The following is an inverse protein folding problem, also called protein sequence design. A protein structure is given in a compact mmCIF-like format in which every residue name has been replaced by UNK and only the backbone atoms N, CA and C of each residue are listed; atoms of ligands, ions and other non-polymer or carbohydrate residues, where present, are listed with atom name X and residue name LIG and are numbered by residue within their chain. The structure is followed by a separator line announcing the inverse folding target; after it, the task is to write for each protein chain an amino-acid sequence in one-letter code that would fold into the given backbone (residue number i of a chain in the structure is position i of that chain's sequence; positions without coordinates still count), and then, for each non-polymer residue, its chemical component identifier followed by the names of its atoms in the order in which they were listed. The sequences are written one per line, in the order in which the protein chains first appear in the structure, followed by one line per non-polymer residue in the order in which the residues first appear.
data_IF_185350768098
#
_entry.id   IF_185350768098
#
_cell.length_a   1.000
_cell.length_b   1.000
_cell.length_c   1.000
_cell.angle_alpha   90.00
_cell.angle_beta   90.00
_cell.angle_gamma   90.00
#
_symmetry.space_group_name_H-M   'P 1'
#
loop_
_entity.id
_entity.type
_entity.pdbx_description
1 polymer ?
#
# COMPACT_ATOMS: atom_id res chain seq x y z
N UNK A 1 -18.37 -23.01 34.36
CA UNK A 1 -16.91 -22.60 34.70
C UNK A 1 -16.38 -23.29 33.26
N UNK A 2 -15.98 -21.95 32.76
CA UNK A 2 -14.69 -22.22 31.54
C UNK A 2 -13.66 -22.65 31.71
N UNK A 3 -13.02 -23.80 31.41
CA UNK A 3 -11.90 -24.93 31.40
C UNK A 3 -10.98 -24.04 30.27
N UNK A 4 -9.94 -23.09 31.08
CA UNK A 4 -8.83 -22.51 30.42
C UNK A 4 -8.13 -23.69 29.44
N UNK A 5 -8.20 -23.48 28.24
CA UNK A 5 -7.42 -24.32 28.00
C UNK A 5 -5.49 -23.88 27.75
N UNK A 6 -4.99 -24.68 28.85
CA UNK A 6 -3.62 -23.82 29.23
C UNK A 6 -2.68 -24.60 27.45
N UNK A 7 -2.82 -23.24 26.67
CA UNK A 7 -1.95 -23.26 25.35
C UNK A 7 -0.96 -23.65 25.81
N UNK A 8 -0.18 -24.66 25.45
CA UNK A 8 1.25 -25.16 25.61
C UNK A 8 1.73 -24.49 23.97
N UNK A 9 2.79 -23.81 24.60
CA UNK A 9 3.55 -22.61 23.94
C UNK A 9 3.95 -23.83 22.88
N UNK A 10 3.55 -23.75 21.22
CA UNK A 10 4.09 -24.56 20.03
C UNK A 10 5.51 -24.03 20.22
N UNK A 11 6.55 -25.66 19.64
CA UNK A 11 7.67 -25.66 19.76
C UNK A 11 8.27 -24.64 18.72
N UNK A 12 9.22 -24.04 18.76
CA UNK A 12 10.24 -23.64 16.98
C UNK A 12 9.89 -24.70 15.59
N UNK A 13 9.63 -23.60 14.72
CA UNK A 13 9.49 -24.53 13.64
C UNK A 13 10.58 -24.31 12.92
N UNK A 14 11.30 -25.47 13.07
CA UNK A 14 12.83 -25.53 12.04
C UNK A 14 12.60 -25.53 10.45
N UNK A 15 12.15 -23.88 9.68
CA UNK A 15 11.95 -23.71 8.57
C UNK A 15 13.03 -23.77 7.81
N UNK A 16 14.44 -23.85 8.28
CA UNK A 16 15.76 -24.43 7.49
C UNK A 16 16.31 -25.98 7.70
N UNK A 17 15.24 -26.56 8.12
CA UNK A 17 15.77 -28.19 7.66
C UNK A 17 15.17 -28.65 6.82
N UNK A 18 16.10 -30.22 6.24
CA UNK A 18 15.65 -30.65 5.38
C UNK A 18 15.95 -29.40 3.98
N UNK A 19 16.75 -28.88 3.67
CA UNK A 19 16.86 -27.77 2.32
C UNK A 19 15.97 -27.18 2.57
N UNK A 20 15.39 -26.58 3.57
CA UNK A 20 13.82 -25.65 3.84
C UNK A 20 12.58 -25.96 3.13
N UNK A 21 12.68 -27.68 2.91
CA UNK A 21 11.40 -28.82 2.30
C UNK A 21 10.04 -28.13 2.79
N UNK A 22 9.97 -27.51 4.21
CA UNK A 22 8.71 -26.96 4.74
C UNK A 22 8.75 -25.55 3.91
N UNK A 23 9.59 -24.61 3.69
CA UNK A 23 9.50 -23.81 2.57
C UNK A 23 8.83 -23.88 1.45
N UNK A 24 9.65 -25.03 0.70
CA UNK A 24 8.98 -25.13 -0.34
C UNK A 24 7.59 -26.01 -0.70
N UNK A 25 7.12 -26.50 0.56
CA UNK A 25 6.04 -27.08 0.50
C UNK A 25 4.98 -25.73 0.63
N UNK A 26 5.22 -25.01 1.66
CA UNK A 26 4.38 -23.66 2.13
C UNK A 26 4.23 -23.13 0.33
N UNK A 27 5.36 -22.64 -0.36
CA UNK A 27 5.54 -22.14 -1.55
C UNK A 27 4.37 -22.73 -2.73
N UNK A 28 4.46 -24.38 -2.82
CA UNK A 28 4.05 -25.12 -3.43
C UNK A 28 2.60 -25.29 -3.06
N UNK A 29 1.83 -25.24 -2.05
CA UNK A 29 0.58 -24.95 -1.79
C UNK A 29 -0.05 -23.88 -1.53
N UNK A 30 0.58 -22.20 -1.47
CA UNK A 30 -0.45 -20.98 -1.60
C UNK A 30 -0.16 -20.88 -3.79
N UNK A 31 0.46 -22.10 -4.56
CA UNK A 31 0.55 -21.56 -5.50
C UNK A 31 -0.94 -22.30 -6.19
N UNK A 32 -1.55 -23.48 -5.39
CA UNK A 32 -2.34 -24.26 -5.45
C UNK A 32 -3.89 -23.01 -5.75
N UNK A 33 -4.50 -23.55 -7.06
CA UNK A 33 -5.69 -22.29 -7.50
C UNK A 33 -6.09 -22.02 -6.12
N UNK A 34 -7.18 -22.88 -5.45
CA UNK A 34 -7.84 -23.09 -4.57
C UNK A 34 -7.28 -22.42 -3.43
N UNK A 35 -5.94 -22.04 -3.12
CA UNK A 35 -5.56 -21.03 -2.09
C UNK A 35 -5.13 -20.07 -3.06
N UNK A 36 -4.27 -19.82 -3.96
CA UNK A 36 -3.93 -18.64 -4.48
C UNK A 36 -5.12 -17.49 -4.76
N UNK A 37 -6.25 -17.87 -4.82
CA UNK A 37 -7.09 -17.18 -5.54
C UNK A 37 -7.80 -16.56 -3.81
N UNK A 38 -7.77 -17.14 -2.84
CA UNK A 38 -8.07 -16.62 -1.33
C UNK A 38 -6.94 -15.97 -0.63
N UNK A 39 -5.73 -16.16 -1.00
CA UNK A 39 -5.05 -15.45 -0.40
C UNK A 39 -4.82 -14.23 -1.17
N UNK A 40 -4.29 -14.18 -3.06
CA UNK A 40 -4.54 -12.75 -3.71
C UNK A 40 -5.29 -12.99 -4.69
N UNK A 41 -6.57 -12.73 -4.66
CA UNK A 41 -7.52 -12.87 -5.40
C UNK A 41 -7.66 -13.50 -6.59
N UNK A 42 -8.73 -13.30 -7.68
CA UNK A 42 -8.86 -13.75 -8.74
C UNK A 42 -7.64 -13.37 -9.35
N UNK A 43 -7.31 -14.52 -10.99
CA UNK A 43 -6.83 -14.00 -11.88
C UNK A 43 -7.79 -13.52 -12.85
N UNK A 44 -8.89 -14.27 -13.55
CA UNK A 44 -9.47 -13.88 -14.17
C UNK A 44 -11.02 -12.65 -13.85
N UNK A 45 -11.24 -12.10 -14.83
CA UNK A 45 -12.13 -11.43 -14.38
C UNK A 45 -13.46 -11.61 -13.96
N UNK A 46 -13.80 -13.19 -15.07
CA UNK A 46 -15.13 -13.59 -14.69
C UNK A 46 -15.11 -14.97 -14.00
N UNK A 47 -14.21 -14.86 -12.44
CA UNK A 47 -14.04 -16.10 -12.01
C UNK A 47 -15.18 -15.44 -10.84
N UNK A 48 -15.99 -16.27 -10.20
CA UNK A 48 -16.29 -15.97 -8.57
C UNK A 48 -15.51 -16.03 -7.35
N UNK A 49 -15.88 -14.84 -6.46
CA UNK A 49 -14.90 -14.94 -5.11
C UNK A 49 -15.45 -16.36 -4.18
N UNK A 50 -14.27 -16.48 -3.59
CA UNK A 50 -14.31 -17.80 -2.56
C UNK A 50 -15.31 -16.87 -1.39
N UNK A 51 -16.47 -17.84 -0.80
CA UNK A 51 -16.36 -17.01 0.62
C UNK A 51 -15.72 -17.89 1.66
N UNK A 52 -14.44 -18.28 1.29
CA UNK A 52 -13.82 -18.60 2.09
C UNK A 52 -12.73 -17.68 2.88
N UNK A 53 -12.18 -17.62 3.96
CA UNK A 53 -11.39 -16.74 4.29
C UNK A 53 -10.05 -16.77 4.47
N UNK A 54 -9.14 -16.22 4.16
CA UNK A 54 -7.73 -16.09 4.46
C UNK A 54 -7.00 -17.13 6.03
N UNK A 55 -7.85 -16.98 6.85
CA UNK A 55 -7.70 -17.81 7.91
C UNK A 55 -7.31 -19.26 7.62
N UNK A 56 -8.77 -19.53 7.63
CA UNK A 56 -8.94 -20.76 6.76
C UNK A 56 -7.89 -21.27 6.31
N UNK A 57 -7.72 -20.57 4.66
CA UNK A 57 -6.62 -20.89 3.88
C UNK A 57 -5.25 -21.90 5.00
N UNK A 58 -4.82 -20.63 5.62
CA UNK A 58 -3.82 -20.84 6.40
C UNK A 58 -3.67 -22.18 7.37
N UNK A 59 -4.37 -22.09 7.98
CA UNK A 59 -4.76 -23.15 8.74
C UNK A 59 -4.82 -24.89 7.98
N UNK A 60 -5.36 -24.99 6.57
CA UNK A 60 -5.28 -25.68 6.15
C UNK A 60 -4.08 -25.99 5.04
N UNK A 61 -3.26 -24.88 4.67
CA UNK A 61 -1.90 -25.24 4.63
C UNK A 61 -0.97 -25.72 5.76
N UNK A 62 -1.29 -25.02 6.66
CA UNK A 62 -0.71 -25.34 8.15
C UNK A 62 -0.74 -27.00 8.20
N UNK A 63 -2.19 -27.57 8.29
CA UNK A 63 -2.36 -29.09 8.46
C UNK A 63 -1.66 -30.01 7.37
N UNK A 64 -0.83 -29.19 5.99
CA UNK A 64 0.16 -30.17 5.41
C UNK A 64 1.21 -30.11 5.10
N UNK A 65 1.88 -28.43 5.78
CA UNK A 65 3.28 -28.10 5.91
C UNK A 65 3.73 -28.39 7.05
N UNK A 66 2.94 -28.68 8.26
CA UNK A 66 3.21 -28.81 9.53
C UNK A 66 2.14 -29.28 10.32
N UNK A 67 1.73 -30.76 9.87
CA UNK A 67 0.99 -31.64 10.41
C UNK A 67 1.11 -31.89 12.24
N UNK A 68 2.29 -32.27 12.53
CA UNK A 68 2.43 -32.05 13.84
C UNK A 68 1.82 -30.96 14.52
N UNK A 69 2.44 -29.75 14.58
CA UNK A 69 1.83 -28.43 15.06
C UNK A 69 -0.04 -28.07 15.18
N UNK A 70 -0.17 -28.52 13.73
CA UNK A 70 -1.85 -28.44 13.44
C UNK A 70 -2.16 -29.22 14.44
N UNK A 71 -2.31 -30.07 14.78
CA UNK A 71 -3.03 -30.92 15.80
C UNK A 71 -3.15 -30.78 17.14
N UNK A 72 -1.55 -30.30 17.78
CA UNK A 72 -1.76 -29.33 18.92
C UNK A 72 -2.42 -28.22 18.71
N UNK A 73 -2.52 -26.90 17.97
CA UNK A 73 -3.00 -26.03 17.57
C UNK A 73 -3.47 -25.55 15.97
N UNK A 74 -3.84 -25.89 15.26
CA UNK A 74 -4.57 -25.59 14.04
C UNK A 74 -4.79 -23.82 14.18
N UNK A 75 -4.80 -22.84 14.59
CA UNK A 75 -5.08 -21.87 15.12
C UNK A 75 -3.68 -20.90 14.88
N UNK A 76 -2.70 -21.59 15.86
CA UNK A 76 -1.46 -20.98 15.77
C UNK A 76 -1.04 -21.27 15.10
N UNK A 77 -0.87 -22.80 14.40
CA UNK A 77 0.18 -23.36 13.43
C UNK A 77 -0.15 -22.20 11.95
N UNK A 78 -1.89 -21.88 11.99
CA UNK A 78 -2.42 -21.38 10.90
C UNK A 78 -1.43 -19.66 10.93
N UNK A 79 -1.39 -18.99 12.23
CA UNK A 79 -0.73 -17.91 12.32
C UNK A 79 0.63 -17.90 11.88
N UNK A 80 1.50 -19.26 12.70
CA UNK A 80 2.67 -19.45 12.02
C UNK A 80 2.96 -19.54 10.16
N UNK A 81 2.25 -20.19 9.62
CA UNK A 81 2.28 -20.11 8.00
C UNK A 81 1.94 -18.79 7.96
N UNK A 82 1.07 -17.91 8.31
CA UNK A 82 0.65 -16.32 7.83
C UNK A 82 1.81 -15.80 7.86
N UNK A 83 2.48 -15.67 9.16
CA UNK A 83 4.08 -15.13 9.61
C UNK A 83 5.15 -15.49 8.84
N UNK A 84 5.51 -16.50 8.23
CA UNK A 84 6.17 -16.73 7.31
C UNK A 84 6.71 -16.66 5.88
N UNK A 85 4.81 -16.74 5.41
CA UNK A 85 4.36 -16.06 4.38
C UNK A 85 4.88 -14.48 3.96
N UNK A 86 4.55 -13.91 5.16
CA UNK A 86 4.83 -12.19 4.80
C UNK A 86 6.63 -12.11 4.95
N UNK A 87 7.11 -13.15 5.83
CA UNK A 87 8.13 -12.81 5.99
C UNK A 87 8.80 -13.13 4.22
N UNK A 88 8.43 -13.97 3.95
CA UNK A 88 9.14 -14.37 2.07
C UNK A 88 8.58 -13.59 1.51
N UNK A 89 7.46 -12.94 1.80
CA UNK A 89 6.88 -11.82 0.59
C UNK A 89 7.98 -10.52 0.30
N UNK A 90 8.25 -10.02 2.00
CA UNK A 90 9.31 -8.79 2.30
C UNK A 90 10.56 -9.00 1.67
N UNK A 91 11.23 -10.57 1.75
CA UNK A 91 12.42 -10.63 1.25
C UNK A 91 12.53 -10.76 -0.29
N UNK A 92 11.09 -11.39 -0.73
CA UNK A 92 10.80 -11.44 -2.28
C UNK A 92 11.29 -9.69 -2.47
N UNK A 93 9.80 -8.46 -1.98
CA UNK A 93 10.07 -7.50 -2.55
C UNK A 93 11.43 -6.41 -2.18
N UNK A 94 12.11 -6.98 -1.48
CA UNK A 94 13.49 -6.40 -1.17
C UNK A 94 14.65 -6.84 -2.80
N UNK A 95 14.65 -7.91 -2.60
CA UNK A 95 14.80 -8.78 -4.12
C UNK A 95 14.82 -7.89 -5.25
N UNK A 96 13.61 -8.08 -5.31
CA UNK A 96 12.43 -7.05 -6.71
C UNK A 96 12.82 -5.72 -6.47
N UNK A 97 13.24 -4.81 -6.03
CA UNK A 97 13.67 -3.82 -6.00
C UNK A 97 15.03 -3.64 -6.61
N UNK A 98 15.91 -4.61 -6.16
CA UNK A 98 17.20 -4.76 -6.40
C UNK A 98 16.89 -4.99 -8.16
N UNK A 99 16.39 -5.59 -8.86
CA UNK A 99 15.90 -5.99 -10.30
C UNK A 99 15.73 -5.01 -10.96
N UNK A 100 14.81 -3.51 -10.34
CA UNK A 100 13.94 -2.69 -10.74
C UNK A 100 15.18 -1.13 -10.70
N UNK A 101 16.12 -1.50 -9.91
CA UNK A 101 16.61 -0.05 -9.40
C UNK A 101 18.34 -0.35 -9.85
N UNK A 102 18.94 -0.89 -11.02
CA UNK A 102 20.11 -1.09 -11.77
C UNK A 102 20.14 -0.05 -12.44
N UNK A 103 19.89 1.10 -12.21
CA UNK A 103 20.52 2.78 -12.91
C UNK A 103 20.79 3.42 -11.70
N UNK A 104 21.75 2.93 -11.13
CA UNK A 104 22.90 4.09 -9.92
C UNK A 104 23.20 5.55 -11.29
N UNK A 105 22.15 6.08 -11.04
CA UNK A 105 22.57 7.42 -11.52
C UNK A 105 23.68 8.60 -10.94
N UNK A 106 25.02 8.10 -11.84
CA UNK A 106 25.31 9.16 -11.74
C UNK A 106 24.88 9.63 -13.20
N UNK A 107 23.84 10.79 -12.68
CA UNK A 107 23.44 11.37 -14.40
C UNK A 107 24.79 12.71 -14.34
N UNK A 108 25.15 12.37 -15.32
CA UNK A 108 26.52 13.66 -16.56
C UNK A 108 25.24 14.53 -16.61
N UNK A 109 25.90 15.86 -16.34
CA UNK A 109 24.92 17.26 -16.55
C UNK A 109 24.73 17.51 -17.40
N UNK A 110 23.32 17.07 -18.47
CA UNK A 110 23.61 17.33 -19.65
C UNK A 110 21.90 16.84 -19.88
N UNK A 111 21.05 18.16 -20.15
CA UNK A 111 19.88 18.79 -20.77
C UNK A 111 18.34 17.75 -20.75
N UNK A 112 17.90 18.74 -21.14
CA UNK A 112 16.14 19.40 -20.75
C UNK A 112 15.22 18.79 -20.21
N UNK A 113 14.32 19.26 -19.70
CA UNK A 113 13.20 19.03 -18.94
C UNK A 113 12.00 18.76 -20.11
N UNK A 114 12.31 17.67 -20.55
CA UNK A 114 10.99 16.79 -21.14
C UNK A 114 10.36 15.55 -19.93
N UNK A 115 9.07 15.72 -19.61
CA UNK A 115 8.48 14.56 -19.45
C UNK A 115 8.51 13.42 -19.48
N UNK A 116 9.62 12.19 -19.25
CA UNK A 116 10.00 11.28 -19.99
C UNK A 116 9.58 10.12 -19.00
N UNK A 117 8.57 9.30 -20.03
CA UNK A 117 8.64 8.04 -19.79
C UNK A 117 9.66 7.52 -19.95
N UNK A 118 10.28 7.05 -18.32
CA UNK A 118 11.36 6.24 -18.46
C UNK A 118 10.69 4.86 -18.15
N UNK A 119 10.96 3.70 -19.31
CA UNK A 119 10.62 2.45 -18.99
C UNK A 119 11.61 1.19 -18.00
N UNK A 120 11.36 0.85 -16.98
CA UNK A 120 12.35 -0.33 -16.09
C UNK A 120 13.19 -0.93 -17.54
N UNK A 121 14.24 -0.61 -17.46
CA UNK A 121 15.07 -1.47 -18.46
C UNK A 121 15.15 -2.79 -18.35
N UNK A 122 14.62 -3.30 -17.71
CA UNK A 122 15.02 -5.06 -17.25
C UNK A 122 13.48 -5.54 -16.54
N UNK A 123 12.72 -5.62 -17.17
CA UNK A 123 10.99 -5.95 -17.14
C UNK A 123 11.30 -7.59 -17.05
N UNK A 124 11.28 -8.52 -15.78
CA UNK A 124 11.21 -10.07 -16.16
C UNK A 124 10.47 -10.04 -16.48
N UNK A 125 9.71 -11.18 -17.15
CA UNK A 125 8.14 -12.08 -16.64
C UNK A 125 8.20 -12.71 -16.14
N UNK A 126 6.74 -13.34 -16.05
CA UNK A 126 6.16 -14.75 -14.86
C UNK A 126 7.15 -15.41 -15.43
N UNK A 127 7.74 -15.79 -16.32
CA UNK A 127 8.77 -17.26 -16.42
C UNK A 127 10.32 -17.27 -15.84
N UNK A 128 10.36 -16.03 -15.58
CA UNK A 128 11.81 -15.31 -15.66
C UNK A 128 12.37 -14.64 -16.55
N UNK A 129 13.95 -15.16 -17.09
CA UNK A 129 14.76 -14.27 -17.68
C UNK A 129 14.48 -15.15 -18.90
N UNK A 130 13.98 -14.28 -19.77
CA UNK A 130 14.04 -14.80 -21.69
C UNK A 130 15.27 -14.25 -22.31
N UNK A 131 15.22 -14.83 -23.87
CA UNK A 131 16.38 -14.48 -24.72
C UNK A 131 16.18 -13.14 -24.73
N UNK A 132 15.59 -12.07 -24.49
CA UNK A 132 15.47 -10.79 -24.42
C UNK A 132 16.14 -9.71 -23.24
N UNK A 133 15.70 -10.56 -22.39
CA UNK A 133 16.47 -10.13 -20.88
C UNK A 133 18.25 -10.09 -21.47
N UNK A 134 18.30 -8.63 -20.74
CA UNK A 134 19.63 -8.35 -21.04
C UNK A 134 21.07 -9.00 -19.97
N UNK A 135 22.09 -8.85 -20.42
CA UNK A 135 22.93 -9.39 -19.72
C UNK A 135 23.18 -9.40 -18.05
N UNK A 136 23.37 -7.59 -17.74
CA UNK A 136 23.01 -7.38 -16.51
C UNK A 136 21.96 -8.00 -15.54
N UNK A 137 20.71 -7.82 -16.46
CA UNK A 137 19.44 -8.25 -15.26
C UNK A 137 19.33 -10.02 -15.21
N UNK A 138 20.35 -10.72 -16.13
CA UNK A 138 20.49 -12.27 -15.75
C UNK A 138 21.77 -12.02 -14.80
N UNK A 139 22.40 -11.37 -14.88
CA UNK A 139 23.21 -11.72 -13.61
C UNK A 139 22.87 -10.90 -12.26
N UNK A 140 21.96 -10.11 -12.46
CA UNK A 140 20.88 -9.87 -11.13
C UNK A 140 20.08 -10.60 -10.50
N UNK A 141 19.63 -11.26 -11.63
CA UNK A 141 18.75 -12.70 -11.55
C UNK A 141 19.09 -13.83 -10.50
N UNK A 142 20.26 -14.14 -11.06
CA UNK A 142 21.18 -15.17 -10.58
C UNK A 142 21.91 -14.93 -9.48
N UNK A 143 22.40 -13.95 -9.05
CA UNK A 143 22.70 -13.05 -7.79
C UNK A 143 21.54 -13.45 -6.69
N UNK A 144 20.85 -12.95 -6.58
CA UNK A 144 19.14 -13.21 -5.99
C UNK A 144 19.08 -14.72 -5.64
N UNK A 145 18.79 -15.66 -7.17
CA UNK A 145 18.97 -16.96 -7.13
C UNK A 145 19.52 -17.74 -5.79
N UNK A 146 20.94 -17.13 -6.03
CA UNK A 146 22.34 -17.75 -4.69
C UNK A 146 21.82 -17.28 -3.06
N UNK A 147 21.67 -15.95 -3.48
CA UNK A 147 21.11 -14.94 -1.93
C UNK A 147 19.51 -15.86 -1.00
N UNK A 148 18.56 -16.03 -2.31
CA UNK A 148 17.16 -16.78 -1.83
C UNK A 148 16.99 -17.49 -3.17
N UNK A 149 16.65 -18.52 -2.76
CA UNK A 149 16.05 -19.87 -3.75
C UNK A 149 14.79 -19.54 -4.38
N UNK A 150 14.23 -19.23 -3.44
CA UNK A 150 12.86 -19.07 -3.64
C UNK A 150 12.25 -17.93 -4.61
N UNK A 151 13.50 -17.63 -4.85
CA UNK A 151 13.46 -15.85 -5.92
C UNK A 151 12.33 -16.25 -6.80
N UNK A 152 12.54 -17.48 -7.44
CA UNK A 152 11.64 -17.49 -8.82
C UNK A 152 10.83 -17.95 -9.01
N UNK A 153 10.29 -19.11 -7.67
CA UNK A 153 8.98 -18.96 -7.66
C UNK A 153 7.79 -18.45 -7.24
N UNK A 154 8.45 -17.48 -6.63
CA UNK A 154 7.60 -16.55 -5.54
C UNK A 154 7.51 -15.21 -6.82
N UNK A 155 8.35 -15.11 -7.86
CA UNK A 155 8.15 -14.11 -8.79
C UNK A 155 7.09 -14.60 -9.74
N UNK A 156 7.23 -15.82 -10.22
CA UNK A 156 6.37 -16.48 -10.43
C UNK A 156 4.16 -16.36 -10.09
N UNK A 157 4.31 -16.29 -8.68
CA UNK A 157 2.96 -16.14 -8.07
C UNK A 157 2.67 -14.68 -7.56
N UNK A 158 4.26 -13.11 -7.52
CA UNK A 158 4.18 -12.07 -7.42
C UNK A 158 3.94 -11.35 -8.54
N UNK A 159 4.62 -11.35 -9.37
CA UNK A 159 5.16 -10.31 -10.71
C UNK A 159 4.05 -9.60 -11.52
N UNK A 160 2.97 -10.74 -11.51
CA UNK A 160 1.71 -10.38 -12.44
C UNK A 160 0.91 -9.09 -11.31
N UNK A 161 1.06 -9.44 -9.90
CA UNK A 161 -0.11 -8.86 -9.37
C UNK A 161 0.39 -7.05 -9.01
N UNK A 162 -0.49 -5.74 -8.97
CA UNK A 162 -0.29 -4.64 -8.82
C UNK A 162 -0.11 -4.14 -7.48
N UNK A 163 -0.35 -4.91 -6.51
CA UNK A 163 -0.44 -4.22 -5.29
C UNK A 163 1.30 -5.00 -4.66
N UNK A 164 1.77 -5.80 -5.73
CA UNK A 164 3.47 -6.45 -5.06
C UNK A 164 3.99 -5.55 -6.38
N UNK A 165 4.05 -5.30 -7.69
CA UNK A 165 4.94 -4.71 -8.53
C UNK A 165 3.64 -3.39 -9.31
N UNK A 166 3.78 -2.31 -8.59
CA UNK A 166 2.77 -1.55 -9.08
C UNK A 166 2.71 -1.33 -10.87
N UNK A 167 1.94 -0.84 -11.70
CA UNK A 167 2.11 -0.96 -12.96
C UNK A 167 2.82 0.23 -13.60
N UNK A 168 2.82 1.11 -12.64
CA UNK A 168 3.72 2.67 -13.10
C UNK A 168 4.05 3.00 -11.61
N UNK A 169 5.17 3.76 -11.25
CA UNK A 169 5.26 4.54 -10.31
C UNK A 169 5.94 5.52 -10.74
N UNK A 170 4.84 6.91 -10.35
CA UNK A 170 5.43 8.54 -10.94
C UNK A 170 6.05 9.09 -9.28
N UNK A 171 7.47 9.47 -10.06
CA UNK A 171 8.35 10.26 -8.90
C UNK A 171 7.41 11.31 -8.36
N UNK A 172 7.30 12.24 -7.04
CA UNK A 172 7.22 13.44 -6.97
C UNK A 172 7.87 14.34 -7.70
N UNK A 173 7.27 15.54 -7.70
CA UNK A 173 7.33 16.82 -8.66
C UNK A 173 9.03 17.52 -8.34
N UNK A 174 10.05 16.47 -9.14
CA UNK A 174 11.54 16.75 -8.46
C UNK A 174 11.73 18.43 -9.49
N UNK A 175 13.29 18.52 -9.67
CA UNK A 175 13.88 19.80 -10.11
C UNK A 175 13.42 19.43 -11.67
N UNK A 176 13.29 18.41 -12.26
CA UNK A 176 13.52 17.76 -13.70
C UNK A 176 11.65 17.52 -13.28
N UNK A 177 10.86 18.10 -13.16
CA UNK A 177 9.43 18.03 -12.69
C UNK A 177 8.81 16.46 -12.91
N UNK A 178 7.47 15.67 -13.29
CA UNK A 178 7.01 14.53 -12.62
C UNK A 178 7.77 13.43 -14.03
N UNK A 179 8.04 12.27 -13.36
CA UNK A 179 8.54 11.31 -14.12
C UNK A 179 7.51 9.91 -13.69
N UNK A 180 6.97 8.94 -15.07
CA UNK A 180 6.23 7.98 -14.42
C UNK A 180 7.36 6.81 -15.14
N UNK A 181 7.76 5.95 -14.15
CA UNK A 181 8.40 4.92 -14.35
C UNK A 181 6.95 3.55 -14.60
N UNK A 182 7.07 3.45 -15.82
CA UNK A 182 6.33 1.62 -16.06
C UNK A 182 7.08 0.62 -15.65
N UNK A 183 6.52 0.01 -15.03
CA UNK A 183 7.31 -1.28 -14.07
C UNK A 183 6.75 -2.74 -14.61
N UNK A 184 5.83 -2.72 -15.29
CA UNK A 184 4.84 -3.91 -16.25
C UNK A 184 4.92 -3.42 -17.33
N UNK A 185 4.82 -4.23 -18.43
CA UNK A 185 4.56 -4.07 -19.85
C UNK A 185 3.17 -3.54 -19.67
N UNK A 186 3.12 -2.28 -21.00
CA UNK A 186 1.45 -2.34 -21.23
C UNK A 186 1.16 -3.11 -21.78
N UNK A 187 0.14 -3.85 -21.23
CA UNK A 187 -0.81 -4.83 -21.72
C UNK A 187 -0.61 -4.41 -23.34
N UNK A 188 -0.94 -5.06 -24.68
CA UNK A 188 -1.03 -4.44 -25.83
C UNK A 188 -2.96 -4.41 -25.35
N UNK A 189 -3.35 -2.88 -25.67
CA UNK A 189 -4.66 -2.80 -24.73
C UNK A 189 -5.20 -3.53 -25.90
N UNK A 190 -6.22 -4.24 -25.67
CA UNK A 190 -7.22 -4.63 -26.66
C UNK A 190 -7.58 -3.61 -27.50
N UNK A 191 -6.86 -3.12 -28.55
CA UNK A 191 -7.24 -1.83 -29.46
C UNK A 191 -9.10 -1.63 -29.45
N UNK A 192 -9.47 -1.29 -28.79
CA UNK A 192 -10.86 -1.23 -28.38
C UNK A 192 -11.31 -0.47 -29.60
N UNK A 193 -11.50 -0.71 -31.40
CA UNK A 193 -11.52 -0.34 -32.12
C UNK A 193 -12.70 0.44 -31.72
N UNK A 194 -13.09 1.54 -31.38
CA UNK A 194 -14.02 1.92 -31.00
C UNK A 194 -14.42 2.12 -32.10
N UNK A 195 -16.06 1.69 -32.02
CA UNK A 195 -17.38 1.12 -33.00
C UNK A 195 -17.54 2.39 -33.19
N UNK A 196 -17.52 2.00 -35.02
CA UNK A 196 -17.82 3.70 -35.92
C UNK A 196 -18.95 4.48 -34.97
N UNK A 197 -19.88 4.20 -33.99
CA UNK A 197 -21.06 4.67 -33.39
C UNK A 197 -19.97 5.58 -31.98
N UNK A 198 -18.62 4.98 -31.99
CA UNK A 198 -18.15 5.80 -30.57
C UNK A 198 -17.18 6.56 -31.19
N UNK A 199 -16.77 6.66 -32.35
CA UNK A 199 -15.90 7.91 -33.03
C UNK A 199 -16.83 8.26 -33.42
N UNK A 200 -17.96 8.67 -34.24
CA UNK A 200 -18.86 9.42 -34.41
C UNK A 200 -19.58 10.30 -33.03
N UNK A 201 -19.48 9.45 -31.50
CA UNK A 201 -20.33 10.25 -30.44
C UNK A 201 -18.85 10.95 -30.32
N UNK A 202 -17.41 10.83 -30.31
CA UNK A 202 -16.29 11.94 -29.43
C UNK A 202 -16.17 12.49 -30.90
N UNK A 203 -16.73 12.77 -32.09
CA UNK A 203 -16.24 13.90 -33.44
C UNK A 203 -17.19 14.97 -32.42
N UNK A 204 -18.56 13.96 -32.55
CA UNK A 204 -19.63 15.36 -32.18
C UNK A 204 -19.63 16.21 -31.01
N UNK A 205 -18.85 15.44 -29.74
CA UNK A 205 -18.59 15.88 -28.70
C UNK A 205 -17.71 16.79 -28.99
N UNK A 206 -16.61 16.65 -30.01
CA UNK A 206 -14.92 17.62 -30.20
C UNK A 206 -15.87 18.87 -31.18
N UNK A 207 -16.90 18.54 -31.95
CA UNK A 207 -17.26 19.75 -32.85
C UNK A 207 -18.40 20.64 -31.41
N UNK A 208 -18.67 20.27 -31.18
CA UNK A 208 -19.81 20.81 -29.82
C UNK A 208 -19.15 21.97 -29.06
N UNK A 209 -17.47 21.22 -28.73
CA UNK A 209 -16.51 22.48 -27.78
C UNK A 209 -16.12 23.02 -28.21
N UNK A 210 -15.78 22.88 -29.96
CA UNK A 210 -15.17 23.75 -30.92
C UNK A 210 -15.67 24.87 -30.93
N UNK A 211 -17.49 24.40 -31.10
CA UNK A 211 -18.69 25.56 -31.69
C UNK A 211 -19.00 26.54 -30.16
N UNK A 212 -18.51 25.69 -29.07
CA UNK A 212 -18.75 27.13 -28.02
C UNK A 212 -17.58 27.69 -27.74
N UNK A 213 -16.71 27.66 -28.05
CA UNK A 213 -15.35 28.39 -27.94
C UNK A 213 -15.56 29.48 -29.29
N UNK A 214 -16.61 29.72 -30.39
CA UNK A 214 -16.52 30.31 -31.47
C UNK A 214 -17.81 31.24 -31.01
N UNK A 215 -18.35 31.28 -30.50
CA UNK A 215 -19.31 31.62 -29.80
C UNK A 215 -18.74 32.85 -28.83
N UNK A 216 -17.74 32.72 -28.25
CA UNK A 216 -17.65 33.20 -26.98
C UNK A 216 -17.04 34.70 -27.30
N UNK A 217 -16.82 35.10 -28.73
CA UNK A 217 -15.97 36.72 -28.85
C UNK A 217 -16.71 37.13 -29.91
N UNK A 218 -17.76 38.00 -29.33
CA UNK A 218 -18.12 38.91 -29.88
C UNK A 218 -19.16 39.96 -28.90
N UNK A 219 -18.76 40.80 -28.94
CA UNK A 219 -19.52 42.10 -28.47
C UNK A 219 -20.01 42.16 -27.19
N UNK A 220 -19.29 43.46 -26.70
CA UNK A 220 -19.66 44.17 -25.10
C UNK A 220 -20.79 45.07 -25.54
N UNK A 221 -21.62 45.19 -25.24
CA UNK A 221 -23.10 46.48 -25.27
C UNK A 221 -23.34 46.37 -23.56
N UNK A 222 -23.27 47.69 -23.26
CA UNK A 222 -23.70 48.55 -22.05
C UNK A 222 -25.12 47.88 -21.88
N UNK A 223 -25.43 48.28 -20.52
CA UNK A 223 -26.41 47.54 -19.77
C UNK A 223 -27.77 48.12 -19.70
N UNK A 224 -28.72 47.23 -19.79
CA UNK A 224 -30.26 48.39 -18.77
C UNK A 224 -31.12 47.20 -17.86
N UNK A 225 -31.61 47.55 -16.86
CA UNK A 225 -32.35 47.83 -15.84
C UNK A 225 -33.26 47.22 -16.12
N UNK A 226 -34.09 45.99 -16.01
CA UNK A 226 -35.80 45.71 -15.24
C UNK A 226 -35.23 44.23 -14.69
N UNK A 227 -36.04 44.01 -13.85
CA UNK A 227 -37.30 43.90 -12.77
C UNK A 227 -38.29 42.86 -13.50
N UNK A 228 -39.01 42.31 -12.53
CA UNK A 228 -40.29 41.21 -12.40
C UNK A 228 -40.32 39.53 -13.04
N UNK A 229 -40.67 39.10 -12.10
CA UNK A 229 -41.32 38.04 -12.37
C UNK A 229 -41.47 36.97 -11.75
N UNK A 230 -41.45 35.89 -10.98
CA UNK A 230 -42.30 35.15 -10.91
C UNK A 230 -42.94 33.66 -11.89
N UNK A 231 -42.56 32.91 -11.89
CA UNK A 231 -43.11 31.46 -13.08
C UNK A 231 -43.20 29.97 -12.41
N UNK A 232 -44.10 30.22 -10.78
CA UNK A 232 -44.84 28.54 -10.64
C UNK A 232 -44.60 27.85 -12.12
N UNK A 233 -44.75 26.39 -11.91
CA UNK A 233 -44.90 25.60 -12.58
C UNK A 233 -44.84 23.84 -11.53
N UNK A 234 -46.36 23.48 -11.49
CA UNK A 234 -46.56 22.28 -11.00
C UNK A 234 -45.36 21.16 -11.89
N UNK A 235 -45.60 20.18 -11.32
CA UNK A 235 -45.61 18.42 -12.37
C UNK A 235 -46.57 18.20 -12.03
N UNK A 236 -47.74 17.82 -12.99
CA UNK A 236 -48.72 16.81 -12.90
C UNK A 236 -48.50 15.43 -12.23
N UNK A 237 -49.71 15.02 -12.16
CA UNK A 237 -49.93 13.60 -11.87
C UNK A 237 -50.25 12.59 -13.16
N UNK A 238 -49.54 11.74 -13.13
CA UNK A 238 -50.07 10.29 -14.35
C UNK A 238 -50.14 9.42 -12.94
N UNK A 239 -51.52 9.10 -13.10
CA UNK A 239 -52.22 7.39 -12.49
C UNK A 239 -51.98 6.85 -13.80
N UNK A 240 -51.55 5.37 -13.35
CA UNK A 240 -52.42 4.68 -14.21
C UNK A 240 -51.56 3.03 -12.94
N UNK A 241 -53.31 2.68 -13.09
CA UNK A 241 -53.48 1.24 -12.27
C UNK A 241 -53.34 0.08 -13.19
N UNK A 242 -52.65 -0.95 -12.52
CA UNK A 242 -53.47 -2.32 -12.13
C UNK A 242 -52.28 -3.02 -11.61
N UNK A 243 -53.23 -4.48 -10.93
CA UNK A 243 -52.51 -5.03 -9.92
C UNK A 243 -51.76 -5.99 -9.78
N UNK A 244 -51.36 -6.68 -8.36
CA UNK A 244 -51.11 -7.75 -7.65
C UNK A 244 -49.83 -8.18 -7.56
N UNK A 245 -49.38 -7.91 -5.90
CA UNK A 245 -48.87 -8.59 -5.10
C UNK A 245 -47.43 -9.43 -5.62
N UNK A 246 -46.52 -8.51 -4.71
CA UNK A 246 -45.04 -9.27 -4.32
C UNK A 246 -44.50 -8.18 -2.79
N UNK A 247 -44.67 -8.82 -1.88
CA UNK A 247 -44.39 -8.26 0.15
C UNK A 247 -43.01 -7.67 -0.22
N UNK A 248 -42.67 -6.59 -0.59
CA UNK A 248 -41.47 -5.90 -0.27
C UNK A 248 -41.16 -5.99 0.92
N UNK A 249 -39.88 -6.15 1.41
CA UNK A 249 -39.44 -6.19 2.88
C UNK A 249 -39.74 -4.95 3.87
N UNK A 250 -40.33 -5.43 4.61
CA UNK A 250 -40.67 -4.13 5.95
C UNK A 250 -39.80 -3.10 6.15
N UNK A 251 -40.45 -2.04 6.33
CA UNK A 251 -39.23 -0.62 6.96
C UNK A 251 -39.02 -1.25 7.88
N UNK A 252 -37.28 -1.49 8.59
CA UNK A 252 -36.98 -0.83 9.87
C UNK A 252 -36.98 -0.08 10.60
N UNK A 253 -38.12 -0.18 11.20
CA UNK A 253 -38.22 1.15 12.39
C UNK A 253 -37.41 1.20 13.18
N UNK A 254 -35.95 1.96 12.79
CA UNK A 254 -34.76 2.40 13.89
C UNK A 254 -35.22 3.61 14.49
N UNK A 255 -35.80 2.74 15.86
CA UNK A 255 -36.07 3.90 17.00
C UNK A 255 -35.12 5.25 16.98
N UNK A 256 -35.52 6.31 16.84
CA UNK A 256 -35.08 7.69 16.86
C UNK A 256 -33.85 7.47 18.69
N UNK A 257 -34.51 6.78 19.35
CA UNK A 257 -34.01 6.54 20.82
C UNK A 257 -32.37 5.30 20.40
N UNK A 258 -32.43 4.59 19.87
CA UNK A 258 -31.49 3.73 19.11
C UNK A 258 -30.10 4.67 18.76
N UNK A 259 -30.57 5.18 17.98
CA UNK A 259 -29.74 6.57 16.86
C UNK A 259 -28.97 7.54 18.49
N UNK A 260 -29.90 8.12 19.54
CA UNK A 260 -29.23 8.64 20.32
C UNK A 260 -28.47 7.75 20.88
N UNK A 261 -28.70 6.38 21.33
CA UNK A 261 -27.73 5.59 22.28
C UNK A 261 -26.39 5.83 21.88
N UNK A 262 -26.66 5.45 19.83
CA UNK A 262 -25.34 5.23 19.00
C UNK A 262 -24.72 6.41 19.42
N UNK A 263 -25.13 7.93 19.08
CA UNK A 263 -24.29 8.96 19.02
C UNK A 263 -23.71 9.37 20.72
N UNK A 264 -24.20 8.75 21.50
CA UNK A 264 -23.44 9.06 23.05
C UNK A 264 -22.41 8.07 23.36
N UNK A 265 -22.35 6.84 22.67
CA UNK A 265 -21.30 5.73 22.66
C UNK A 265 -20.30 6.32 21.94
N UNK A 266 -20.44 6.72 20.84
CA UNK A 266 -19.81 7.39 19.89
C UNK A 266 -18.04 8.19 21.06
N UNK A 267 -17.13 7.51 21.68
CA UNK A 267 -15.98 8.75 22.02
C UNK A 267 -15.70 9.72 20.65
N UNK A 268 -15.77 10.47 21.47
CA UNK A 268 -15.33 11.80 20.30
C UNK A 268 -13.84 11.25 20.10
N UNK A 269 -13.18 10.93 18.58
CA UNK A 269 -12.15 10.98 18.01
C UNK A 269 -11.43 11.58 18.63
N UNK A 270 -9.91 11.88 19.25
CA UNK A 270 -9.23 12.79 19.33
C UNK A 270 -8.66 13.52 18.27
N UNK A 271 -9.26 14.52 18.32
CA UNK A 271 -8.94 16.11 17.23
C UNK A 271 -7.57 15.02 16.37
N UNK A 272 -7.63 15.25 15.08
CA UNK A 272 -6.68 14.95 14.32
C UNK A 272 -5.20 15.80 14.07
N UNK A 273 -4.63 15.46 14.71
CA UNK A 273 -3.06 16.47 14.48
C UNK A 273 -3.33 16.88 13.03
N UNK A 274 -3.33 18.00 13.17
CA UNK A 274 -2.76 18.86 11.60
C UNK A 274 -2.01 18.99 11.00
N UNK A 275 -1.74 18.90 9.75
CA UNK A 275 -0.52 19.03 9.15
C UNK A 275 0.26 20.53 9.42
N UNK A 276 -0.52 21.52 10.05
CA UNK A 276 -0.24 22.50 10.31
C UNK A 276 0.77 22.80 11.91
N UNK A 277 -0.26 21.54 12.82
CA UNK A 277 0.99 21.04 14.31
C UNK A 277 1.91 20.65 14.03
N UNK A 278 1.99 19.59 12.88
CA UNK A 278 3.24 18.60 12.66
C UNK A 278 4.51 19.67 11.95
N UNK A 279 4.15 21.02 10.86
CA UNK A 279 5.03 22.07 10.83
C UNK A 279 5.74 22.63 11.83
N UNK A 280 4.85 22.96 12.64
CA UNK A 280 4.80 23.93 14.32
C UNK A 280 6.13 22.89 14.59
N UNK A 281 5.43 21.73 15.16
CA UNK A 281 6.62 21.17 16.13
C UNK A 281 8.16 21.03 15.63
N UNK A 282 7.62 20.68 13.92
CA UNK A 282 9.39 20.55 13.34
C UNK A 282 10.21 21.81 13.38
N UNK A 283 9.66 23.06 13.34
CA UNK A 283 10.13 24.41 13.33
C UNK A 283 10.47 24.44 14.67
N UNK A 284 9.79 24.31 15.57
CA UNK A 284 9.76 24.00 16.90
C UNK A 284 11.34 23.33 17.44
N UNK A 285 11.63 22.56 16.96
CA UNK A 285 12.60 21.37 16.93
C UNK A 285 13.75 21.90 16.82
N UNK A 286 13.18 22.44 15.39
CA UNK A 286 15.09 22.73 14.42
C UNK A 286 15.47 24.47 15.55
N UNK A 287 14.31 25.28 15.68
CA UNK A 287 14.87 26.04 17.02
C UNK A 287 15.55 25.82 17.82
N UNK A 288 15.19 25.07 18.66
CA UNK A 288 15.60 24.22 19.89
C UNK A 288 17.17 23.81 19.63
N UNK A 289 17.23 22.96 18.48
CA UNK A 289 18.48 22.71 18.31
C UNK A 289 19.58 23.55 17.75
N UNK A 290 19.30 24.69 17.43
CA UNK A 290 20.00 26.28 17.27
C UNK A 290 20.46 26.72 18.58
N UNK A 291 19.34 26.70 18.89
CA UNK A 291 19.52 27.30 20.87
C UNK A 291 20.87 26.56 21.70
N UNK A 292 20.37 25.23 21.16
CA UNK A 292 21.62 24.55 21.97
C UNK A 292 22.33 24.45 21.53
N UNK A 293 22.81 24.34 19.82
CA UNK A 293 24.42 24.31 19.45
C UNK A 293 24.90 25.78 19.92
N UNK A 294 24.16 26.80 19.92
CA UNK A 294 24.73 28.07 20.20
C UNK A 294 25.43 28.07 22.03
N UNK A 295 24.56 27.48 22.58
CA UNK A 295 25.29 27.43 23.62
C UNK A 295 26.23 26.46 23.99
N UNK A 296 26.13 25.48 23.24
CA UNK A 296 27.55 24.51 22.98
C UNK A 296 29.19 25.29 22.19
N UNK A 297 28.90 26.07 21.40
CA UNK A 297 29.42 26.74 21.22
C UNK A 297 30.28 28.10 22.27
N UNK A 298 29.28 28.41 23.16
CA UNK A 298 29.34 29.43 24.02
C UNK A 298 30.47 28.67 24.79
N UNK A 299 30.06 27.31 25.59
CA UNK A 299 30.68 26.67 26.59
C UNK A 299 32.34 26.03 25.95
N UNK A 300 32.42 25.69 24.68
CA UNK A 300 33.63 25.60 24.48
C UNK A 300 34.26 26.16 23.78
N UNK A 301 34.11 27.71 23.53
CA UNK A 301 35.11 29.06 23.88
C UNK A 301 35.45 29.37 25.10
N UNK A 302 34.35 29.04 26.21
CA UNK A 302 34.97 29.00 27.92
C UNK A 302 35.90 27.89 28.32
N UNK A 303 36.44 26.81 26.90
CA UNK A 303 37.21 25.78 26.87
C UNK A 303 36.40 24.54 28.07
N UNK A 304 35.59 24.68 28.62
CA UNK A 304 34.79 23.61 29.36
C UNK A 304 34.70 22.22 28.25
N UNK A 305 34.61 22.42 26.92
CA UNK A 305 34.81 21.32 25.87
C UNK A 305 36.10 21.04 25.23
N UNK A 306 36.39 20.03 25.26
CA UNK A 306 37.36 19.84 24.01
C UNK A 306 36.55 19.65 22.38
N UNK A 307 37.73 20.19 21.75
CA UNK A 307 37.19 19.75 20.49
C UNK A 307 36.93 18.71 19.97
N UNK A 308 36.87 17.51 20.57
CA UNK A 308 36.69 16.21 20.17
C UNK A 308 35.14 15.57 20.88
N UNK A 309 35.44 16.65 21.93
CA UNK A 309 33.27 16.25 22.37
C UNK A 309 32.32 17.35 22.12
N UNK A 310 32.77 18.39 22.30
CA UNK A 310 31.79 19.07 20.71
C UNK A 310 31.76 18.55 19.70
N UNK A 311 32.62 18.21 19.33
CA UNK A 311 32.03 17.68 17.85
C UNK A 311 31.48 16.59 17.61
N UNK A 312 31.23 15.44 18.54
CA UNK A 312 30.29 14.35 19.17
C UNK A 312 29.20 14.90 19.39
N UNK A 313 28.78 16.14 20.37
CA UNK A 313 27.72 16.52 20.49
C UNK A 313 27.17 17.24 19.24
N UNK A 314 27.68 17.64 18.87
CA UNK A 314 26.91 18.83 17.16
C UNK A 314 26.53 17.39 16.25
N UNK A 315 27.45 16.40 16.44
CA UNK A 315 26.80 14.82 15.45
C UNK A 315 25.17 14.32 15.99
N UNK A 316 25.42 14.50 17.74
CA UNK A 316 24.11 13.96 18.13
C UNK A 316 23.12 14.13 18.11
N UNK A 317 23.15 16.17 17.98
CA UNK A 317 22.36 16.90 17.65
C UNK A 317 21.80 17.21 16.53
N UNK A 318 22.03 16.84 15.13
CA UNK A 318 22.33 16.90 13.45
C UNK A 318 21.21 15.60 13.33
N UNK A 319 21.57 14.47 13.91
CA UNK A 319 20.63 12.94 14.00
C UNK A 319 21.63 12.55 12.79
N UNK A 320 22.98 12.88 12.60
CA UNK A 320 23.81 12.37 11.66
C UNK A 320 25.12 11.21 12.21
N UNK A 321 24.29 10.00 13.95
CA UNK A 321 24.52 9.35 14.06
C UNK A 321 24.95 8.19 12.99
N UNK A 322 25.71 7.62 12.59
CA UNK A 322 25.55 6.48 12.23
C UNK A 322 26.12 5.19 12.75
N UNK A 323 25.87 5.49 14.15
CA UNK A 323 25.54 4.10 15.07
C UNK A 323 24.30 3.88 15.22
N UNK A 324 24.09 2.78 14.41
CA UNK A 324 22.49 2.04 14.33
C UNK A 324 22.22 1.92 16.05
N UNK A 325 20.90 2.37 16.44
CA UNK A 325 20.45 2.07 17.84
C UNK A 325 20.40 0.94 18.07
N UNK A 326 21.76 0.88 18.96
CA UNK A 326 21.27 -0.49 19.79
C UNK A 326 19.67 -0.47 20.14
N UNK A 327 19.23 -2.07 20.24
CA UNK A 327 18.47 -2.26 20.59
C UNK A 327 18.09 -2.29 22.47
N UNK A 328 17.11 -0.98 22.30
CA UNK A 328 16.69 -1.15 23.93
C UNK A 328 16.19 -2.85 24.02
N UNK A 329 16.95 -3.50 25.30
CA UNK A 329 15.66 -3.97 25.40
C UNK A 329 14.45 -3.52 26.15
N UNK A 330 13.49 -4.09 25.57
CA UNK A 330 12.53 -4.03 26.39
C UNK A 330 12.32 -4.45 27.81
N UNK A 331 12.57 -3.31 28.88
CA UNK A 331 12.09 -3.44 29.97
C UNK A 331 10.73 -3.80 30.02
N UNK A 332 10.56 -4.94 30.78
CA UNK A 332 9.69 -5.87 31.93
C UNK A 332 8.58 -4.75 32.34
N UNK A 333 7.29 -4.98 31.30
CA UNK A 333 6.37 -4.37 32.13
C UNK A 333 5.87 -4.67 33.45
N UNK A 334 6.09 -3.94 34.72
CA UNK A 334 5.55 -4.54 36.10
C UNK A 334 3.97 -5.33 35.92
N UNK A 335 3.86 -6.56 36.50
CA UNK A 335 2.58 -7.29 36.75
C UNK A 335 2.35 -6.40 37.45
N UNK A 336 0.74 -6.22 37.07
CA UNK A 336 -0.72 -5.05 37.37
C UNK A 336 -1.82 -5.80 38.06
N UNK A 337 -1.10 -7.28 38.34
CA UNK A 337 -2.32 -8.13 39.14
C UNK A 337 -1.97 -8.69 40.21
N UNK A 338 -1.26 -8.51 41.26
CA UNK A 338 -0.98 -8.36 42.61
C UNK A 338 -0.95 -7.40 43.36
N UNK A 339 -2.50 -7.13 43.51
CA UNK A 339 -3.40 -6.16 44.74
C UNK A 339 -4.73 -6.24 44.59
N UNK A 340 -5.52 -7.70 45.05
CA UNK A 340 -6.88 -7.32 45.48
C UNK A 340 -7.13 -9.22 46.27
N UNK A 341 -6.16 -8.69 47.53
CA UNK A 341 -7.07 -9.64 48.70
C UNK A 341 -7.45 -8.70 49.87
N UNK A 342 -9.05 -7.92 49.79
CA UNK A 342 -9.06 -7.73 51.17
C UNK A 342 -10.83 -7.41 50.60
#
# INVERSE_FOLDING_TARGET
MSVKKLKTPLPEIPWSENNHARVWSLITKISKPANYKVLYGKKDKNENTSGESKASVYKRIGATVLPEFHIIDATATGDRIKSKLETLTKTYKHHAVKLRTTGTGVKEDGDNGSDCEEYCNFYIGVDGPDENTTDEAKNIWDQILKEFPFFSELHRIFVARPNVTPIAVTTGVGPHGKKTLHLQPLDPEPQAEFTDSQVSQFRTLHDALNHAQTQGSAGAVKGDTMDLSQGSLEPENFFLQTPANKRGPKPSSLSQESLAKAKECIQKAPKKHTIEDTLFDIQKSQEMNLKTREILLEEFKQGIWTAAEYHEQISLLSGNSDTRPSKKARQFSPDWDEDLDI
#
